data_IF_320285219584
#
_entry.id   IF_320285219584
#
_cell.length_a   1.000
_cell.length_b   1.000
_cell.length_c   1.000
_cell.angle_alpha   90.00
_cell.angle_beta   90.00
_cell.angle_gamma   90.00
#
_symmetry.space_group_name_H-M   'P 1'
#
loop_
_entity.id
_entity.type
_entity.pdbx_description
1 polymer ?
#
# COMPACT_ATOMS: atom_id res chain seq x y z
N UNK A 1 6.23 -8.33 8.53
CA UNK A 1 7.23 -9.39 7.27
C UNK A 1 7.46 -8.21 5.82
N UNK A 2 8.33 -8.60 5.84
CA UNK A 2 9.22 -7.25 4.25
C UNK A 2 8.66 -8.49 3.22
N UNK A 3 7.71 -7.10 2.12
CA UNK A 3 7.35 -7.92 1.24
C UNK A 3 8.35 -8.37 0.01
N UNK A 4 9.19 -8.06 0.05
CA UNK A 4 10.54 -8.60 -0.81
C UNK A 4 10.79 -9.94 -1.12
N UNK A 5 9.90 -10.42 0.63
CA UNK A 5 10.20 -12.03 0.91
C UNK A 5 9.27 -12.89 0.42
N UNK A 6 8.30 -11.90 0.31
CA UNK A 6 6.43 -12.68 0.10
C UNK A 6 6.62 -14.01 -1.07
N UNK A 7 5.97 -15.14 -0.47
CA UNK A 7 6.11 -16.48 -0.84
C UNK A 7 5.15 -16.55 -0.47
N UNK A 8 4.17 -18.33 -1.17
CA UNK A 8 3.47 -18.61 -0.64
C UNK A 8 3.79 -19.71 0.60
N UNK A 9 4.51 -20.01 0.59
CA UNK A 9 5.80 -20.87 1.42
C UNK A 9 6.09 -20.39 2.92
N UNK A 10 6.48 -18.94 2.54
CA UNK A 10 6.32 -18.10 3.63
C UNK A 10 5.62 -17.26 4.06
N UNK A 11 4.26 -17.30 3.85
CA UNK A 11 3.09 -17.27 4.39
C UNK A 11 2.31 -18.13 4.94
N UNK A 12 2.59 -19.38 4.49
CA UNK A 12 2.36 -21.10 4.96
C UNK A 12 3.35 -21.09 6.50
N UNK A 13 4.01 -20.67 6.89
CA UNK A 13 5.17 -20.52 8.07
C UNK A 13 4.39 -19.82 8.31
N UNK A 14 3.96 -18.43 8.21
CA UNK A 14 3.76 -17.61 9.36
C UNK A 14 2.39 -17.80 9.92
N UNK A 15 1.36 -18.28 9.11
CA UNK A 15 -0.04 -18.32 9.52
C UNK A 15 0.01 -20.20 10.04
N UNK A 16 0.90 -20.67 10.03
CA UNK A 16 0.65 -22.15 11.07
C UNK A 16 0.15 -23.02 10.24
N UNK A 17 -0.07 -23.08 8.63
CA UNK A 17 -0.22 -23.74 7.50
C UNK A 17 0.05 -24.55 6.56
N UNK A 18 -0.08 -25.80 5.85
CA UNK A 18 0.65 -26.38 5.32
C UNK A 18 0.84 -25.84 3.62
N UNK A 19 2.07 -25.79 3.31
CA UNK A 19 2.20 -25.30 1.82
C UNK A 19 0.88 -25.96 0.60
N UNK A 20 0.50 -27.18 1.02
CA UNK A 20 -0.43 -27.27 0.07
C UNK A 20 -1.80 -26.62 0.10
N UNK A 21 -1.87 -26.43 1.57
CA UNK A 21 -3.32 -25.26 1.72
C UNK A 21 -3.32 -24.11 1.14
N UNK A 22 -2.45 -23.54 1.24
CA UNK A 22 -1.75 -22.00 0.61
C UNK A 22 -1.45 -22.03 -0.41
N UNK A 23 -1.22 -22.93 -0.89
CA UNK A 23 -1.09 -23.30 -2.48
C UNK A 23 -2.55 -23.32 -3.05
N UNK A 24 -3.18 -24.09 -2.83
CA UNK A 24 -4.60 -24.09 -2.97
C UNK A 24 -5.44 -23.00 -3.11
N UNK A 25 -5.10 -21.84 -2.07
CA UNK A 25 -5.95 -20.61 -2.70
C UNK A 25 -4.75 -19.40 -3.02
N UNK A 26 -3.42 -19.39 -2.84
CA UNK A 26 -2.92 -18.99 -3.75
C UNK A 26 -1.55 -19.38 -4.85
N UNK A 27 -2.13 -19.65 -5.72
CA UNK A 27 -1.50 -20.46 -6.56
C UNK A 27 0.29 -19.80 -7.33
N UNK A 28 0.68 -18.92 -6.72
CA UNK A 28 1.71 -17.68 -7.47
C UNK A 28 1.29 -16.81 -6.55
N UNK A 29 3.06 -16.35 -6.71
CA UNK A 29 3.46 -15.48 -5.71
C UNK A 29 2.62 -13.98 -6.43
N UNK A 30 2.56 -13.82 -7.11
CA UNK A 30 1.30 -13.09 -8.19
C UNK A 30 -0.23 -12.79 -7.48
N UNK A 31 -0.86 -13.92 -7.63
CA UNK A 31 -2.11 -14.37 -6.59
C UNK A 31 -2.17 -13.75 -5.26
N UNK A 32 -0.98 -13.50 -4.42
CA UNK A 32 -0.74 -13.32 -3.30
C UNK A 32 -1.04 -11.80 -3.16
N UNK A 33 0.10 -11.42 -3.97
CA UNK A 33 0.39 -9.99 -3.73
C UNK A 33 -0.87 -9.20 -4.17
N UNK A 34 -1.90 -9.53 -5.23
CA UNK A 34 -3.15 -9.27 -5.68
C UNK A 34 -3.98 -9.44 -4.59
N UNK A 35 -4.35 -10.26 -3.80
CA UNK A 35 -5.04 -10.55 -2.51
C UNK A 35 -5.08 -9.99 -1.35
N UNK A 36 -3.32 -9.33 -1.43
CA UNK A 36 -2.73 -8.46 -0.41
C UNK A 36 -3.39 -6.92 -0.66
N UNK A 37 -2.69 -6.54 -1.61
CA UNK A 37 -3.33 -5.29 -2.23
C UNK A 37 -4.84 -5.13 -1.86
N UNK A 38 -5.71 -5.86 -2.35
CA UNK A 38 -7.23 -5.74 -2.42
C UNK A 38 -7.34 -6.16 -1.13
N UNK A 39 -7.15 -6.45 -0.30
CA UNK A 39 -7.46 -6.38 1.38
C UNK A 39 -6.55 -5.62 2.35
N UNK A 40 -5.76 -4.81 1.24
CA UNK A 40 -5.13 -3.84 2.38
C UNK A 40 -5.94 -2.13 1.68
N UNK A 41 -7.17 -2.20 0.28
CA UNK A 41 -7.76 -1.30 -0.10
C UNK A 41 -9.06 -1.50 0.69
N UNK A 42 -9.59 -2.74 0.70
CA UNK A 42 -10.83 -2.94 1.93
C UNK A 42 -10.38 -2.57 3.22
N UNK A 43 -9.67 -2.86 3.60
CA UNK A 43 -9.13 -2.10 5.08
C UNK A 43 -9.32 -0.47 4.73
N UNK A 44 -9.05 -0.30 3.96
CA UNK A 44 -8.43 1.57 3.86
C UNK A 44 -9.65 1.95 3.84
N UNK A 45 -10.64 1.22 2.53
CA UNK A 45 -11.95 1.74 2.46
C UNK A 45 -12.90 1.15 3.87
N UNK A 46 -13.05 0.22 4.70
CA UNK A 46 -13.31 0.23 5.80
C UNK A 46 -13.33 1.17 7.09
N UNK A 47 -12.33 2.12 7.15
CA UNK A 47 -11.74 2.86 7.95
C UNK A 47 -12.36 3.98 7.66
N UNK A 48 -12.26 5.00 6.17
CA UNK A 48 -12.66 5.36 5.40
C UNK A 48 -13.81 5.83 5.57
N UNK A 49 -14.74 4.34 5.29
CA UNK A 49 -15.85 5.10 5.33
C UNK A 49 -16.68 5.31 6.99
N UNK A 50 -16.17 4.31 8.09
CA UNK A 50 -16.00 4.85 9.47
C UNK A 50 -15.52 6.07 9.97
N UNK A 51 -15.06 6.84 9.26
CA UNK A 51 -14.43 8.07 9.67
C UNK A 51 -15.56 9.17 8.89
N UNK A 52 -15.50 9.18 7.84
CA UNK A 52 -16.49 9.47 6.75
C UNK A 52 -18.11 9.80 6.98
N UNK A 53 -18.47 8.54 8.51
CA UNK A 53 -19.92 8.16 8.34
C UNK A 53 -20.03 9.02 10.39
N UNK A 54 -18.66 9.34 10.54
CA UNK A 54 -18.86 10.29 11.90
C UNK A 54 -18.14 11.77 11.60
N UNK A 55 -17.97 12.22 10.96
CA UNK A 55 -17.68 13.10 10.47
C UNK A 55 -18.13 14.26 9.66
N UNK A 56 -18.48 15.41 10.11
CA UNK A 56 -19.71 16.70 9.20
C UNK A 56 -18.38 16.97 7.71
N UNK A 57 -17.16 16.41 8.09
CA UNK A 57 -16.44 17.40 7.19
C UNK A 57 -16.19 16.54 5.57
N UNK A 58 -15.63 16.84 4.47
CA UNK A 58 -15.91 16.17 3.38
C UNK A 58 -15.06 15.04 3.29
N UNK A 59 -15.50 14.56 2.50
CA UNK A 59 -14.24 13.46 1.56
C UNK A 59 -12.46 13.78 2.11
N UNK A 60 -11.89 14.97 1.98
CA UNK A 60 -10.93 15.37 2.13
C UNK A 60 -10.09 14.84 3.76
N UNK A 61 -11.10 15.84 4.40
CA UNK A 61 -10.72 16.04 5.61
C UNK A 61 -10.81 13.77 6.30
N UNK A 62 -11.82 12.96 5.94
CA UNK A 62 -12.40 11.67 6.24
C UNK A 62 -10.22 10.88 5.76
N UNK A 63 -10.36 11.29 4.57
CA UNK A 63 -9.25 10.77 3.85
C UNK A 63 -8.09 11.21 4.27
N UNK A 64 -7.59 12.24 4.97
CA UNK A 64 -6.49 12.90 5.55
C UNK A 64 -6.71 11.96 6.88
N UNK A 65 -7.66 11.98 7.64
CA UNK A 65 -7.65 11.05 8.75
C UNK A 65 -7.39 9.99 8.85
N UNK A 66 -8.04 9.13 7.89
CA UNK A 66 -7.97 7.63 7.80
C UNK A 66 -5.88 7.81 7.43
N UNK A 67 -5.59 8.24 6.85
CA UNK A 67 -4.27 8.43 6.72
C UNK A 67 -3.17 8.51 8.61
N UNK A 68 -3.66 9.62 9.01
CA UNK A 68 -3.42 9.74 10.28
C UNK A 68 -3.52 9.07 11.12
N UNK A 69 -4.37 8.38 11.15
CA UNK A 69 -4.96 6.92 11.95
C UNK A 69 -4.12 5.94 11.51
N UNK A 70 -3.29 5.96 10.81
CA UNK A 70 -2.80 4.77 10.01
C UNK A 70 -1.43 4.00 10.67
N UNK A 71 -1.87 2.85 11.68
CA UNK A 71 -0.75 2.12 12.72
C UNK A 71 0.80 2.38 11.40
N UNK A 72 1.45 2.98 12.32
CA UNK A 72 3.15 3.27 11.88
C UNK A 72 3.77 1.76 11.70
N UNK A 73 3.25 0.27 12.30
CA UNK A 73 3.44 -1.18 12.54
C UNK A 73 3.04 -1.36 11.55
N UNK A 74 1.37 -1.12 11.15
CA UNK A 74 1.29 -1.96 9.59
C UNK A 74 2.05 -1.86 8.70
N UNK A 75 1.59 -3.00 7.50
CA UNK A 75 2.57 -2.93 5.87
C UNK A 75 2.26 -1.86 5.43
N UNK A 76 3.49 -1.02 5.26
CA UNK A 76 3.34 -0.09 4.21
C UNK A 76 2.52 -0.47 3.33
N UNK A 77 1.59 0.59 3.20
CA UNK A 77 1.17 0.77 1.41
C UNK A 77 2.70 1.33 0.51
N UNK A 78 2.69 2.02 0.42
CA UNK A 78 3.73 2.55 -0.42
C UNK A 78 4.31 1.31 -0.94
N UNK A 79 5.40 0.68 0.38
CA UNK A 79 6.24 -0.49 -0.23
C UNK A 79 5.07 -1.35 -1.18
N UNK A 80 4.01 -2.28 -0.19
CA UNK A 80 3.63 -2.92 -1.25
C UNK A 80 2.95 -2.60 -2.38
N UNK A 81 2.73 -1.64 -2.72
CA UNK A 81 2.87 -0.78 -4.11
C UNK A 81 3.60 -0.54 -5.06
N UNK A 82 5.09 -0.48 -4.36
CA UNK A 82 6.43 -0.58 -5.15
C UNK A 82 6.74 -1.98 -5.42
N UNK A 83 6.25 -2.86 -4.62
CA UNK A 83 7.04 -4.54 -4.73
C UNK A 83 6.04 -5.08 -5.66
N UNK A 84 4.54 -4.84 -6.02
CA UNK A 84 3.85 -4.86 -6.61
C UNK A 84 4.16 -4.46 -8.38
N UNK A 85 4.47 -3.34 -8.72
CA UNK A 85 4.62 -2.46 -9.30
C UNK A 85 5.92 -2.84 -10.39
N UNK A 86 6.92 -3.50 -9.20
CA UNK A 86 8.03 -4.08 -10.04
C UNK A 86 8.34 -5.63 -10.69
N UNK A 87 6.89 -6.63 -9.95
CA UNK A 87 6.08 -7.65 -10.51
C UNK A 87 5.73 -7.66 -11.51
N UNK A 88 4.89 -6.82 -11.24
CA UNK A 88 3.99 -6.80 -12.68
C UNK A 88 3.20 -5.52 -12.58
N UNK A 89 2.70 -4.46 -13.19
CA UNK A 89 2.13 -3.33 -12.75
C UNK A 89 0.94 -3.52 -13.37
N UNK A 90 0.73 -4.66 -13.55
CA UNK A 90 -1.44 -4.82 -13.49
C UNK A 90 -1.53 -5.20 -12.20
N UNK A 91 -0.98 -5.53 -11.34
CA UNK A 91 -1.02 -5.98 -10.01
C UNK A 91 -1.83 -4.33 -9.36
N UNK A 92 -1.35 -3.77 -9.61
CA UNK A 92 -1.70 -1.63 -9.53
C UNK A 92 -3.83 -1.83 -9.76
N UNK A 93 -4.28 -2.45 -10.64
CA UNK A 93 -5.39 -2.18 -11.00
C UNK A 93 -6.38 -1.68 -9.50
N UNK A 94 -6.18 -2.40 -8.70
CA UNK A 94 -7.15 -2.45 -7.52
C UNK A 94 -6.89 -0.69 -7.23
N UNK A 95 -5.86 -0.64 -6.98
CA UNK A 95 -5.36 0.64 -6.51
C UNK A 95 -5.97 1.62 -7.36
N UNK A 96 -5.67 1.56 -8.82
CA UNK A 96 -6.03 2.71 -9.39
C UNK A 96 -7.49 2.82 -9.42
N UNK A 97 -8.35 1.96 -9.36
CA UNK A 97 -9.58 1.90 -9.00
C UNK A 97 -9.58 2.71 -7.55
N UNK A 98 -9.93 2.58 -6.45
CA UNK A 98 -9.43 3.62 -5.41
C UNK A 98 -9.17 4.97 -5.58
N UNK A 99 -7.83 5.20 -5.93
CA UNK A 99 -7.48 6.27 -6.41
C UNK A 99 -8.64 6.95 -7.08
N UNK A 100 -9.34 6.73 -8.22
CA UNK A 100 -10.33 7.35 -8.92
C UNK A 100 -11.19 7.40 -8.17
N UNK A 101 -11.73 6.67 -7.65
CA UNK A 101 -13.17 6.60 -6.60
C UNK A 101 -12.60 7.76 -5.88
N UNK A 102 -11.47 7.98 -4.76
CA UNK A 102 -11.54 9.10 -4.10
C UNK A 102 -11.36 10.34 -4.75
N UNK A 103 -10.26 10.60 -5.54
CA UNK A 103 -10.30 11.88 -6.66
C UNK A 103 -11.96 11.94 -7.12
N UNK A 104 -12.72 11.39 -7.12
CA UNK A 104 -14.31 11.47 -7.33
C UNK A 104 -14.64 12.21 -6.10
N UNK A 105 -15.00 11.08 -5.27
CA UNK A 105 -15.45 11.93 -3.93
C UNK A 105 -14.95 13.32 -3.33
N UNK A 106 -13.59 13.49 -3.92
CA UNK A 106 -13.00 14.68 -3.70
C UNK A 106 -13.51 15.88 -4.58
N UNK A 107 -13.36 15.87 -5.81
CA UNK A 107 -14.18 16.18 -6.59
C UNK A 107 -15.65 17.53 -6.12
N UNK A 108 -16.57 16.24 -5.74
CA UNK A 108 -17.30 16.76 -5.17
C UNK A 108 -17.48 17.93 -3.89
N UNK A 109 -16.10 17.70 -3.06
CA UNK A 109 -15.96 18.41 -1.90
C UNK A 109 -15.77 19.93 -2.28
N UNK A 110 -15.49 19.97 -3.72
CA UNK A 110 -15.17 20.92 -4.47
C UNK A 110 -13.62 21.58 -4.78
N UNK A 111 -12.79 22.48 -5.57
CA UNK A 111 -12.02 22.16 -6.46
C UNK A 111 -10.90 23.01 -5.50
N UNK A 112 -10.84 23.60 -4.55
CA UNK A 112 -10.15 23.68 -3.08
C UNK A 112 -9.59 22.32 -2.65
N UNK A 113 -10.59 21.40 -2.39
CA UNK A 113 -10.80 20.64 -1.66
C UNK A 113 -9.33 19.22 -2.58
N UNK A 114 -9.55 19.16 -3.95
CA UNK A 114 -8.88 18.56 -5.18
C UNK A 114 -7.68 18.94 -4.83
N UNK A 115 -7.11 20.04 -4.91
CA UNK A 115 -5.61 21.17 -4.77
C UNK A 115 -5.30 20.50 -3.22
N UNK A 116 -6.29 20.94 -2.29
CA UNK A 116 -4.81 20.30 -0.95
C UNK A 116 -4.68 18.68 -1.15
N UNK A 117 -5.31 17.87 -1.71
CA UNK A 117 -5.16 16.73 -1.60
C UNK A 117 -3.68 16.53 -2.35
N UNK A 118 -3.67 17.11 -3.74
CA UNK A 118 -2.69 16.62 -4.03
C UNK A 118 -1.31 17.77 -3.85
N UNK A 119 -1.53 18.46 -3.26
CA UNK A 119 -1.00 19.35 -2.31
C UNK A 119 0.10 18.28 -1.03
N UNK A 120 -1.12 17.89 -0.17
CA UNK A 120 -0.78 17.11 0.73
C UNK A 120 -0.22 15.87 0.43
N UNK A 121 -0.25 15.02 -0.81
CA UNK A 121 -0.18 14.04 -1.12
C UNK A 121 1.56 14.08 -1.70
N UNK A 122 1.68 15.05 -2.27
CA UNK A 122 3.11 16.03 -2.82
C UNK A 122 4.10 15.61 -1.41
N UNK A 123 3.51 16.21 -0.35
CA UNK A 123 4.39 16.11 1.02
C UNK A 123 4.75 14.79 1.10
N UNK A 124 3.42 13.74 1.21
CA UNK A 124 3.73 12.42 2.12
C UNK A 124 4.79 11.94 0.46
N UNK A 125 4.31 12.02 -0.76
CA UNK A 125 5.29 11.34 -1.49
C UNK A 125 6.90 11.99 -1.29
N UNK A 126 7.24 13.04 -1.12
CA UNK A 126 8.70 13.54 -0.19
C UNK A 126 8.89 12.74 0.24
N UNK A 127 8.03 13.02 1.55
CA UNK A 127 8.27 11.62 2.66
C UNK A 127 8.78 10.53 2.17
N UNK A 128 8.19 9.78 1.07
CA UNK A 128 8.31 8.40 0.81
C UNK A 128 9.75 8.40 -0.01
N UNK A 129 9.89 9.36 -0.78
CA UNK A 129 11.18 9.75 -1.52
C UNK A 129 12.91 9.33 -0.65
N UNK A 130 12.46 9.99 0.47
CA UNK A 130 13.23 9.96 1.44
C UNK A 130 13.84 8.84 1.90
N UNK A 131 12.55 8.18 2.15
CA UNK A 131 12.66 6.54 2.44
C UNK A 131 13.51 6.00 1.25
N UNK A 132 12.69 6.54 0.01
CA UNK A 132 13.52 5.71 -1.24
C UNK A 132 15.08 5.91 -1.57
N UNK A 133 15.34 7.11 -0.89
CA UNK A 133 17.07 7.50 -1.24
C UNK A 133 17.99 6.95 -0.55
N UNK A 134 17.02 6.79 0.85
CA UNK A 134 17.59 5.99 1.56
C UNK A 134 17.72 4.56 2.04
N UNK A 135 16.72 3.70 2.07
CA UNK A 135 16.87 2.53 0.84
C UNK A 135 17.64 2.43 -0.03
N UNK A 136 18.03 3.29 -0.94
CA UNK A 136 18.69 3.08 -2.12
C UNK A 136 20.19 3.19 -1.42
N UNK A 137 20.63 4.16 -1.04
CA UNK A 137 21.89 4.12 0.03
C UNK A 137 22.50 3.20 0.89
N UNK A 138 21.60 2.28 1.02
CA UNK A 138 21.72 1.41 1.89
C UNK A 138 22.21 -0.02 1.16
N UNK A 139 22.07 -0.37 -0.62
CA UNK A 139 22.50 -0.33 -0.96
C UNK A 139 24.06 -0.55 -1.39
N UNK A 140 24.53 0.67 -0.64
CA UNK A 140 25.71 1.25 -1.74
C UNK A 140 26.88 1.04 -0.62
N UNK A 141 26.52 0.18 0.41
CA UNK A 141 27.19 -0.29 1.75
C UNK A 141 27.35 -1.48 2.14
N UNK A 142 26.84 -2.87 1.34
CA UNK A 142 27.35 -4.17 1.48
C UNK A 142 28.65 -4.13 0.66
N UNK A 143 30.13 -5.15 1.32
CA UNK A 143 30.96 -5.38 0.93
C UNK A 143 31.00 -6.45 -0.12
N UNK A 144 32.12 -5.86 -1.62
CA UNK A 144 32.41 -6.66 -2.26
C UNK A 144 32.55 -7.82 -2.35
N UNK A 145 31.68 -8.88 -2.68
CA UNK A 145 31.48 -10.02 -2.91
C UNK A 145 32.49 -10.36 -3.99
N UNK A 146 34.00 -10.70 -3.50
CA UNK A 146 34.90 -11.41 -4.20
C UNK A 146 34.54 -12.64 -4.84
N UNK A 147 34.05 -12.92 -6.09
CA UNK A 147 34.00 -14.12 -7.03
C UNK A 147 35.33 -15.04 -6.72
N UNK A 148 35.41 -16.46 -6.07
CA UNK A 148 35.93 -17.41 -6.26
C UNK A 148 35.07 -18.62 -5.35
#
# INVERSE_FOLDING_TARGET
MKFRKMRPEAVAEVIGSTKGAVLHTFPNKLTLLEELLRSMCQEWDRRFDEIQSKTTGGALFAYITTWEQSDPQAPSYPEAVAVAKAEDPKLLEPVRQDYQRYGNLMQLDGPIATDALVAWMDVKVCSCLSFWDYIGSIKLQGPPFSLV
#
